data_IF_034151651650
#
_entry.id   IF_034151651650
#
_cell.length_a   1.000
_cell.length_b   1.000
_cell.length_c   1.000
_cell.angle_alpha   90.00
_cell.angle_beta   90.00
_cell.angle_gamma   90.00
#
_symmetry.space_group_name_H-M   'P 1'
#
loop_
_entity.id
_entity.type
_entity.pdbx_description
1 polymer ?
#
# COMPACT_ATOMS: atom_id res chain seq x y z
N UNK A 1 -3.53 -12.27 -19.46
CA UNK A 1 -2.57 -12.74 -18.72
C UNK A 1 -2.57 -12.86 -17.53
N UNK A 2 -2.54 -13.98 -16.29
CA UNK A 2 -2.95 -13.69 -15.10
C UNK A 2 -1.36 -13.66 -14.37
N UNK A 3 -1.47 -12.84 -13.89
CA UNK A 3 -0.38 -11.74 -13.09
C UNK A 3 -0.81 -12.88 -11.36
N UNK A 4 0.47 -13.88 -11.85
CA UNK A 4 1.10 -14.74 -10.85
C UNK A 4 2.12 -13.51 -10.01
N UNK A 5 1.56 -13.76 -8.89
CA UNK A 5 1.96 -12.45 -7.86
C UNK A 5 3.24 -13.43 -7.50
N UNK A 6 4.40 -12.86 -7.23
CA UNK A 6 5.64 -13.94 -7.36
C UNK A 6 5.80 -14.65 -5.53
N UNK A 7 5.59 -15.69 -5.57
CA UNK A 7 5.51 -16.45 -4.81
C UNK A 7 6.88 -16.53 -3.75
N UNK A 8 7.28 -14.84 -3.19
CA UNK A 8 8.77 -15.06 -2.29
C UNK A 8 9.26 -16.30 -1.15
N UNK A 9 9.80 -17.21 -1.80
CA UNK A 9 10.26 -18.32 -0.94
C UNK A 9 10.86 -17.67 0.32
N UNK A 10 9.90 -17.37 1.34
CA UNK A 10 10.76 -16.85 2.94
C UNK A 10 11.67 -17.70 3.10
N UNK A 11 12.42 -17.39 3.00
CA UNK A 11 13.72 -17.90 3.78
C UNK A 11 14.06 -17.72 5.21
N UNK A 12 13.27 -18.58 6.51
CA UNK A 12 13.34 -19.01 7.80
C UNK A 12 14.66 -18.93 8.20
N UNK A 13 15.56 -18.56 7.45
CA UNK A 13 17.44 -18.66 8.30
C UNK A 13 17.72 -17.74 9.28
N UNK A 14 16.72 -17.03 9.35
CA UNK A 14 16.77 -15.56 10.45
C UNK A 14 16.32 -16.28 11.33
N UNK A 15 16.26 -16.33 13.10
CA UNK A 15 15.66 -16.94 14.02
C UNK A 15 14.63 -16.14 14.49
N UNK A 16 13.37 -17.02 13.90
CA UNK A 16 12.00 -16.72 13.87
C UNK A 16 11.66 -16.46 15.63
N UNK A 17 10.76 -15.76 15.88
CA UNK A 17 10.35 -15.64 17.29
C UNK A 17 8.81 -16.02 17.04
N UNK A 18 8.18 -17.50 17.80
CA UNK A 18 7.34 -17.82 18.21
C UNK A 18 6.35 -17.83 19.13
N UNK A 19 4.95 -17.18 18.89
CA UNK A 19 3.82 -16.65 19.58
C UNK A 19 2.96 -17.68 19.59
N UNK A 20 2.46 -17.32 20.67
CA UNK A 20 1.05 -18.00 21.08
C UNK A 20 -0.19 -17.17 21.17
N UNK A 21 -1.71 -17.17 20.10
CA UNK A 21 -2.38 -16.31 20.49
C UNK A 21 -3.69 -17.06 20.49
N UNK A 22 -4.38 -16.41 21.47
CA UNK A 22 -5.87 -16.86 21.58
C UNK A 22 -6.79 -15.83 19.82
N UNK A 23 -7.32 -16.91 19.78
CA UNK A 23 -8.73 -16.51 18.89
C UNK A 23 -9.99 -16.33 19.10
N UNK A 24 -10.88 -15.51 18.99
CA UNK A 24 -12.53 -16.04 19.39
C UNK A 24 -13.10 -17.24 17.89
N UNK A 25 -13.75 -17.70 18.47
CA UNK A 25 -14.07 -19.31 17.13
C UNK A 25 -14.42 -18.90 16.42
N UNK A 26 -15.35 -18.61 15.75
CA UNK A 26 -15.79 -17.66 15.17
C UNK A 26 -14.92 -17.24 13.91
N UNK A 27 -13.92 -16.35 14.36
CA UNK A 27 -12.56 -15.80 13.90
C UNK A 27 -11.61 -16.92 13.14
N UNK A 28 -11.03 -18.05 14.06
CA UNK A 28 -10.70 -18.83 14.05
C UNK A 28 -11.39 -19.68 12.75
N UNK A 29 -12.30 -19.77 12.53
CA UNK A 29 -13.15 -20.72 11.92
C UNK A 29 -13.31 -20.17 10.17
N UNK A 30 -13.02 -18.58 10.06
CA UNK A 30 -12.94 -17.70 8.98
C UNK A 30 -11.25 -18.22 8.40
N UNK A 31 -10.43 -17.45 9.25
CA UNK A 31 -8.98 -18.10 8.96
C UNK A 31 -8.87 -19.42 8.49
N UNK A 32 -9.46 -20.74 8.70
CA UNK A 32 -9.41 -21.85 8.45
C UNK A 32 -9.98 -21.90 6.71
N UNK A 33 -11.11 -21.87 6.87
CA UNK A 33 -11.67 -21.26 5.82
C UNK A 33 -11.26 -20.75 4.73
N UNK A 34 -10.56 -19.38 4.95
CA UNK A 34 -9.87 -18.75 3.78
C UNK A 34 -8.46 -19.34 3.48
N UNK A 35 -8.02 -20.13 4.81
CA UNK A 35 -7.02 -20.82 4.75
C UNK A 35 -6.45 -22.09 3.77
N UNK A 36 -7.63 -22.85 4.04
CA UNK A 36 -8.00 -23.95 2.81
C UNK A 36 -8.55 -23.55 1.47
N UNK A 37 -8.86 -22.14 1.18
CA UNK A 37 -9.22 -21.76 -0.36
C UNK A 37 -8.06 -21.59 -0.96
N UNK A 38 -7.24 -20.80 -0.36
CA UNK A 38 -6.14 -20.25 -0.93
C UNK A 38 -4.47 -21.11 -0.55
N UNK A 39 -4.26 -22.23 -0.02
CA UNK A 39 -3.56 -23.31 -0.15
C UNK A 39 -2.59 -22.94 0.92
N UNK A 40 -2.54 -22.22 1.97
CA UNK A 40 -1.48 -21.93 2.76
C UNK A 40 -1.24 -22.25 3.92
N UNK A 41 -0.25 -22.40 5.08
CA UNK A 41 -0.10 -22.60 6.05
C UNK A 41 -0.84 -21.71 7.27
N UNK A 42 -1.09 -22.15 8.40
CA UNK A 42 -2.31 -21.20 9.08
C UNK A 42 -0.83 -19.95 9.51
N UNK A 43 0.54 -20.07 9.83
CA UNK A 43 1.99 -19.50 9.59
C UNK A 43 1.94 -18.59 8.87
N UNK A 44 1.80 -19.35 7.37
CA UNK A 44 1.82 -18.18 6.03
C UNK A 44 0.66 -17.54 6.18
N UNK A 45 -0.51 -17.83 6.44
CA UNK A 45 -1.64 -16.74 6.43
C UNK A 45 -1.70 -15.55 7.14
N UNK A 46 -1.20 -16.14 8.45
CA UNK A 46 -0.94 -14.56 9.15
C UNK A 46 0.26 -13.99 9.07
N UNK A 47 1.54 -14.51 8.70
CA UNK A 47 2.51 -13.84 8.57
C UNK A 47 2.08 -12.88 6.97
N UNK A 48 1.37 -13.39 6.26
CA UNK A 48 0.80 -12.55 5.06
C UNK A 48 -0.30 -11.30 5.24
N UNK A 49 -0.53 -12.00 6.32
CA UNK A 49 -2.02 -10.94 6.67
C UNK A 49 -1.34 -9.56 7.73
N UNK A 50 -0.50 -9.87 8.78
CA UNK A 50 0.34 -9.19 9.49
C UNK A 50 1.47 -8.18 8.38
N UNK A 51 2.06 -8.64 7.21
CA UNK A 51 2.51 -7.95 5.99
C UNK A 51 1.73 -6.82 5.34
N UNK A 52 0.81 -7.48 5.20
CA UNK A 52 -0.65 -6.57 4.94
C UNK A 52 -1.36 -5.55 5.36
N UNK A 53 -1.59 -5.78 7.01
CA UNK A 53 -2.27 -4.25 7.74
C UNK A 53 -0.65 -3.27 7.85
N UNK A 54 0.37 -4.41 8.34
CA UNK A 54 1.81 -3.34 8.11
C UNK A 54 1.73 -2.41 7.15
N UNK A 55 1.64 -2.56 5.58
CA UNK A 55 1.85 -1.94 4.75
C UNK A 55 0.80 -0.98 4.47
N UNK A 56 -0.55 -1.47 4.65
CA UNK A 56 -2.04 -0.27 4.85
C UNK A 56 -1.87 0.57 5.90
N UNK A 57 -1.31 -0.04 7.09
CA UNK A 57 -1.03 1.38 7.99
C UNK A 57 -0.21 2.29 7.24
N UNK A 58 1.19 1.86 6.95
CA UNK A 58 2.16 2.90 6.64
C UNK A 58 1.49 3.82 5.52
N UNK A 59 0.75 3.28 4.63
CA UNK A 59 -0.23 4.27 3.53
C UNK A 59 -1.06 4.97 4.28
N UNK A 60 -1.69 4.97 4.58
CA UNK A 60 -2.99 5.39 6.19
C UNK A 60 -2.17 6.68 6.42
N UNK A 61 -0.98 6.28 6.94
CA UNK A 61 -0.38 7.06 7.48
C UNK A 61 0.26 8.59 6.53
N UNK A 62 0.70 7.60 5.71
CA UNK A 62 1.38 8.61 4.62
C UNK A 62 0.08 9.74 3.72
N UNK A 63 -1.08 9.08 3.67
CA UNK A 63 -2.09 9.71 3.03
C UNK A 63 -2.73 11.09 4.05
N UNK A 64 -2.44 10.53 4.96
CA UNK A 64 -2.72 11.52 6.53
C UNK A 64 -1.67 12.78 6.65
N UNK A 65 -0.16 12.05 6.76
CA UNK A 65 0.58 13.63 7.01
C UNK A 65 0.61 14.15 5.82
N UNK A 66 0.28 14.00 4.31
CA UNK A 66 0.33 14.75 2.84
C UNK A 66 -0.85 15.44 3.10
N UNK A 67 -2.00 15.12 3.59
CA UNK A 67 -3.28 16.15 4.00
C UNK A 67 -2.89 17.01 4.97
N UNK A 68 -2.43 16.51 6.13
CA UNK A 68 -1.83 17.38 7.00
C UNK A 68 -1.06 18.45 6.34
N UNK A 69 -0.36 18.20 5.70
CA UNK A 69 0.71 18.96 4.85
C UNK A 69 0.11 20.14 4.31
N UNK A 70 -0.77 19.85 3.35
CA UNK A 70 -1.36 20.78 2.64
C UNK A 70 -2.38 21.65 3.90
N UNK A 71 -3.14 21.26 4.66
CA UNK A 71 -4.13 21.86 5.42
C UNK A 71 -3.33 23.19 6.76
N UNK A 72 -1.98 22.60 6.59
CA UNK A 72 -0.87 23.76 7.21
C UNK A 72 -0.21 24.51 6.92
N UNK A 73 0.25 24.17 5.78
CA UNK A 73 0.92 25.30 4.61
C UNK A 73 0.16 24.95 3.20
N UNK A 74 -1.00 25.81 3.18
CA UNK A 74 -1.86 25.95 1.70
C UNK A 74 -0.88 27.00 0.92
N UNK A 75 -0.94 26.33 -0.21
CA UNK A 75 -0.51 27.27 -1.77
C UNK A 75 -0.66 28.90 -1.56
N UNK A 76 -0.04 29.67 -1.88
CA UNK A 76 -0.37 31.13 -1.42
C UNK A 76 -1.14 31.83 -2.85
N UNK A 77 -2.15 32.58 -2.95
CA UNK A 77 -2.17 33.09 -4.09
C UNK A 77 -1.13 33.36 -5.29
N UNK A 78 0.23 33.53 -4.75
CA UNK A 78 1.05 33.70 -5.57
C UNK A 78 1.72 33.00 -6.42
N UNK A 79 1.59 31.42 -5.24
CA UNK A 79 2.28 30.26 -5.39
C UNK A 79 1.26 30.09 -6.93
N UNK A 80 0.06 29.64 -6.77
CA UNK A 80 -0.65 29.14 -7.48
C UNK A 80 -0.66 29.93 -8.64
N UNK A 81 -0.82 31.30 -9.28
CA UNK A 81 -0.59 31.66 -10.26
C UNK A 81 0.53 31.51 -11.04
N UNK A 82 1.78 31.36 -10.69
CA UNK A 82 2.67 30.28 -11.14
C UNK A 82 2.62 28.93 -11.54
N UNK A 83 1.79 28.04 -10.58
CA UNK A 83 1.63 27.40 -11.21
C UNK A 83 0.50 26.78 -11.94
N UNK A 84 -0.57 27.72 -12.20
CA UNK A 84 -1.31 27.78 -13.33
C UNK A 84 -0.62 28.53 -14.87
N UNK A 85 0.41 29.33 -14.55
CA UNK A 85 1.35 29.62 -15.59
C UNK A 85 2.18 28.63 -16.12
N UNK A 86 2.55 27.55 -15.44
CA UNK A 86 3.37 26.69 -15.77
C UNK A 86 2.70 25.70 -16.37
N UNK A 87 1.88 24.98 -15.73
CA UNK A 87 0.73 24.22 -16.48
C UNK A 87 0.68 24.72 -17.59
N UNK A 88 0.07 25.94 -18.35
CA UNK A 88 -0.27 26.17 -19.33
C UNK A 88 1.22 26.34 -20.29
N UNK A 89 1.99 26.92 -19.99
CA UNK A 89 3.35 26.27 -20.77
C UNK A 89 3.63 25.06 -21.47
N UNK A 90 3.49 23.64 -20.28
CA UNK A 90 3.61 22.45 -20.12
C UNK A 90 2.71 22.02 -21.19
N UNK A 91 1.24 22.32 -21.13
CA UNK A 91 0.59 22.02 -22.38
C UNK A 91 0.34 22.63 -23.48
N UNK A 92 1.38 23.20 -23.95
CA UNK A 92 1.58 24.25 -24.68
C UNK A 92 2.34 23.39 -25.52
N UNK A 93 3.65 23.26 -24.80
CA UNK A 93 5.07 21.97 -24.96
C UNK A 93 4.45 20.78 -25.27
N UNK A 94 3.40 20.19 -24.78
CA UNK A 94 3.66 19.05 -25.07
C UNK A 94 2.19 18.72 -26.17
N UNK A 95 1.70 19.93 -26.46
CA UNK A 95 1.08 19.68 -28.19
C UNK A 95 1.91 20.16 -29.17
N UNK A 96 2.72 20.80 -28.91
CA UNK A 96 3.82 20.74 -30.14
C UNK A 96 4.51 19.83 -30.41
N UNK A 97 5.05 18.85 -29.31
CA UNK A 97 5.57 17.35 -28.92
C UNK A 97 4.88 16.62 -29.93
N UNK A 98 4.97 16.74 -31.12
CA UNK A 98 4.48 15.37 -31.82
C UNK A 98 4.71 14.30 -31.54
N UNK A 99 4.02 13.84 -30.62
CA UNK A 99 3.89 12.09 -29.97
C UNK A 99 3.62 11.19 -30.92
N UNK A 100 4.35 11.29 -31.92
CA UNK A 100 4.12 10.39 -33.72
C UNK A 100 5.21 9.24 -33.46
#
# INVERSE_FOLDING_TARGET
MKEVLPTEVIDMSTKAVKIAISLPKEDFKLLEALRKRIGLSRSALIYRAIHYWLAKREEEEKIKQYIEGYRRYPETPEELEELAAMEKVQLETMEKEDWS
#
